data_IF_675762637061
#
_entry.id   IF_675762637061
#
_cell.length_a   1.000
_cell.length_b   1.000
_cell.length_c   1.000
_cell.angle_alpha   90.00
_cell.angle_beta   90.00
_cell.angle_gamma   90.00
#
_symmetry.space_group_name_H-M   'P 1'
#
loop_
_entity.id
_entity.type
_entity.pdbx_description
1 polymer ?
#
# COMPACT_ATOMS: atom_id res chain seq x y z
N UNK A 1 -21.44 -6.13 0.38
CA UNK A 1 -20.54 -7.05 1.30
C UNK A 1 -20.70 -6.11 3.05
N UNK A 2 -21.14 -7.05 4.19
CA UNK A 2 -20.99 -6.71 5.49
C UNK A 2 -19.61 -6.04 5.57
N UNK A 3 -19.82 -4.03 6.17
CA UNK A 3 -19.11 -3.59 6.77
C UNK A 3 -18.60 -4.30 8.30
N UNK A 4 -17.47 -5.11 8.09
CA UNK A 4 -16.99 -5.42 9.19
C UNK A 4 -16.37 -4.22 9.93
N UNK A 5 -16.37 -3.69 10.72
CA UNK A 5 -15.49 -2.63 11.13
C UNK A 5 -14.20 -2.96 12.28
N UNK A 6 -13.44 -3.30 11.23
CA UNK A 6 -12.18 -3.77 12.41
C UNK A 6 -11.23 -2.51 12.94
N UNK A 7 -10.71 -2.79 13.67
CA UNK A 7 -9.70 -1.81 14.80
C UNK A 7 -8.68 -2.45 14.37
N UNK A 8 -7.70 -1.43 14.48
CA UNK A 8 -7.94 0.58 14.58
C UNK A 8 -8.15 0.61 13.01
N UNK A 9 -9.29 1.31 12.86
CA UNK A 9 -10.29 1.80 11.34
C UNK A 9 -8.85 2.06 10.43
N UNK A 10 -8.04 3.44 10.98
CA UNK A 10 -6.84 3.39 10.25
C UNK A 10 -6.26 2.60 9.54
N UNK A 11 -5.63 2.08 9.76
CA UNK A 11 -5.08 0.68 9.22
C UNK A 11 -5.69 -0.22 8.34
N UNK A 12 -7.11 -0.51 8.57
CA UNK A 12 -7.80 -1.28 7.46
C UNK A 12 -8.31 -0.59 6.58
N UNK A 13 -8.78 0.25 6.20
CA UNK A 13 -8.96 1.38 5.49
C UNK A 13 -7.83 1.32 4.51
N UNK A 14 -6.25 1.72 5.49
CA UNK A 14 -5.00 1.65 4.62
C UNK A 14 -4.98 0.45 3.48
N UNK A 15 -5.13 -1.07 4.09
CA UNK A 15 -5.06 -2.35 3.79
C UNK A 15 -6.18 -2.23 2.61
N UNK A 16 -7.39 -1.89 3.01
CA UNK A 16 -8.19 -1.85 1.96
C UNK A 16 -7.63 -1.03 0.37
N UNK A 17 -7.24 -0.35 0.59
CA UNK A 17 -6.59 0.77 -0.68
C UNK A 17 -5.74 0.02 -0.86
N UNK A 18 -4.42 -1.01 -0.41
CA UNK A 18 -3.39 -1.55 -1.04
C UNK A 18 -3.87 -2.29 -1.74
N UNK A 19 -4.82 -3.33 -1.43
CA UNK A 19 -5.81 -4.78 -1.91
C UNK A 19 -6.30 -4.45 -2.94
N UNK A 20 -7.07 -2.95 -3.17
CA UNK A 20 -7.70 -2.24 -4.35
C UNK A 20 -6.88 -2.20 -5.91
N UNK A 21 -5.56 -2.25 -5.37
CA UNK A 21 -4.17 -1.77 -6.36
C UNK A 21 -3.89 -3.14 -6.88
N UNK A 22 -3.89 -3.42 -8.51
CA UNK A 22 -3.63 -4.36 -8.77
C UNK A 22 -1.62 -4.20 -8.95
N UNK A 23 -0.61 -4.79 -8.53
CA UNK A 23 0.79 -4.33 -8.63
C UNK A 23 1.59 -5.82 -8.61
N UNK A 24 1.49 -6.60 -10.08
CA UNK A 24 2.27 -7.59 -10.08
C UNK A 24 3.89 -7.55 -10.29
N UNK A 25 4.52 -8.22 -9.68
CA UNK A 25 6.22 -8.10 -10.09
C UNK A 25 6.24 -7.68 -11.46
N UNK A 26 7.18 -6.23 -11.45
CA UNK A 26 7.29 -5.94 -12.85
C UNK A 26 6.50 -5.32 -13.48
N UNK A 27 5.03 -5.13 -12.76
CA UNK A 27 3.65 -4.36 -13.56
C UNK A 27 3.50 -3.35 -11.98
N UNK A 28 4.14 -2.65 -11.75
CA UNK A 28 3.54 -2.01 -10.49
C UNK A 28 3.06 -0.72 -10.68
N UNK A 29 2.82 -0.04 -12.08
CA UNK A 29 3.07 1.78 -12.38
C UNK A 29 1.77 1.66 -11.64
N UNK A 30 0.58 0.86 -11.46
CA UNK A 30 -1.03 1.51 -10.53
C UNK A 30 -0.41 1.69 -9.06
N UNK A 31 0.44 1.25 -8.72
CA UNK A 31 1.06 1.04 -7.26
C UNK A 31 1.67 1.84 -6.80
N UNK A 32 3.09 2.21 -7.70
CA UNK A 32 3.70 3.25 -7.72
C UNK A 32 2.90 5.04 -7.61
N UNK A 33 1.73 5.02 -8.75
CA UNK A 33 0.81 6.00 -8.63
C UNK A 33 0.44 6.25 -7.58
N UNK A 34 -0.12 5.05 -6.90
CA UNK A 34 -0.84 5.54 -5.77
C UNK A 34 -0.32 5.48 -4.84
N UNK A 35 0.65 5.33 -4.59
CA UNK A 35 1.58 5.51 -3.15
C UNK A 35 2.00 6.97 -3.28
N UNK A 36 2.60 7.47 -4.48
CA UNK A 36 2.90 9.10 -4.94
C UNK A 36 1.72 10.29 -4.74
N UNK A 37 1.05 9.46 -4.84
CA UNK A 37 -0.10 10.12 -5.10
C UNK A 37 -0.47 10.49 -3.55
N UNK A 38 -0.99 9.16 -2.64
CA UNK A 38 -1.06 9.08 -1.22
C UNK A 38 -0.13 10.10 0.01
N UNK A 39 1.21 9.55 -0.96
CA UNK A 39 2.18 10.78 -0.13
C UNK A 39 1.98 12.60 -0.34
N UNK A 40 1.66 12.31 -1.31
CA UNK A 40 1.64 14.27 -1.95
C UNK A 40 0.31 14.67 -1.37
N UNK A 41 -0.69 13.83 -1.27
CA UNK A 41 -1.94 14.26 -0.51
C UNK A 41 -1.87 14.24 0.66
N UNK A 42 -0.59 13.70 1.55
CA UNK A 42 -1.00 14.07 3.03
C UNK A 42 0.33 15.70 3.13
N UNK A 43 0.67 16.13 2.32
CA UNK A 43 1.73 17.13 2.00
C UNK A 43 2.97 16.57 2.49
N UNK A 44 3.82 15.37 2.45
CA UNK A 44 4.80 14.96 2.38
C UNK A 44 5.91 14.83 1.65
N UNK A 45 7.02 15.14 1.56
CA UNK A 45 8.03 15.12 0.65
C UNK A 45 7.87 13.25 -0.04
N UNK A 46 7.45 13.47 -1.32
CA UNK A 46 7.79 12.00 -2.03
C UNK A 46 8.19 12.54 -3.16
N UNK A 47 8.86 11.39 -3.30
CA UNK A 47 9.63 11.11 -4.40
C UNK A 47 9.86 9.25 -4.74
N UNK A 48 9.50 9.52 -6.18
CA UNK A 48 10.17 8.04 -7.09
C UNK A 48 11.29 8.07 -8.07
N UNK A 49 12.28 7.06 -7.96
CA UNK A 49 13.66 6.86 -8.84
C UNK A 49 13.24 6.32 -9.83
N UNK A 50 13.99 6.06 -10.56
CA UNK A 50 14.02 5.68 -11.79
C UNK A 50 13.95 4.42 -12.32
N UNK A 51 13.92 3.55 -11.30
CA UNK A 51 13.35 1.98 -11.10
C UNK A 51 12.00 1.63 -10.92
N UNK A 52 11.29 3.02 -9.94
CA UNK A 52 10.05 2.77 -9.38
C UNK A 52 9.96 2.83 -7.64
N UNK A 53 11.28 2.72 -7.17
CA UNK A 53 11.22 2.81 -5.76
C UNK A 53 10.41 4.45 -5.42
N UNK A 54 9.06 4.45 -4.45
CA UNK A 54 8.68 5.42 -3.32
C UNK A 54 9.15 5.62 -2.43
N UNK A 55 9.55 6.70 -2.24
CA UNK A 55 10.30 7.34 -1.02
C UNK A 55 9.42 8.14 -0.30
N UNK A 56 8.88 8.43 1.12
CA UNK A 56 8.15 9.32 1.61
C UNK A 56 8.52 9.77 2.77
N UNK A 57 8.93 10.58 2.93
CA UNK A 57 9.50 11.41 4.06
C UNK A 57 8.62 12.46 5.15
N UNK A 58 8.44 12.00 6.04
CA UNK A 58 7.53 12.67 7.17
C UNK A 58 8.65 13.02 8.39
N UNK A 59 8.56 14.59 8.04
CA UNK A 59 9.03 15.11 9.40
C UNK A 59 9.01 14.54 10.57
N UNK A 60 10.07 15.30 11.52
CA UNK A 60 10.20 14.90 12.87
C UNK A 60 8.47 15.16 13.80
N UNK A 61 8.26 14.17 14.63
CA UNK A 61 6.80 15.26 15.55
C UNK A 61 7.35 16.06 16.23
N UNK A 62 6.72 17.80 16.64
CA UNK A 62 6.83 18.25 17.21
C UNK A 62 7.61 18.46 18.83
N UNK A 63 8.90 18.53 19.13
CA UNK A 63 10.07 17.94 20.13
C UNK A 63 10.53 16.81 20.07
N UNK A 64 10.71 16.11 18.66
CA UNK A 64 11.54 15.21 18.54
C UNK A 64 12.58 15.13 17.35
N UNK A 65 13.12 16.32 16.92
CA UNK A 65 13.62 16.80 16.02
C UNK A 65 15.42 15.72 16.38
N UNK A 66 15.74 16.12 17.48
CA UNK A 66 16.69 15.30 17.78
C UNK A 66 17.30 14.34 18.16
N UNK A 67 15.68 13.03 17.49
CA UNK A 67 15.68 11.81 17.47
C UNK A 67 16.68 10.89 16.20
N UNK A 68 16.65 9.80 16.71
CA UNK A 68 17.37 9.44 15.50
C UNK A 68 15.77 8.93 14.51
N UNK A 69 16.79 8.86 13.04
CA UNK A 69 15.86 8.73 11.98
C UNK A 69 15.62 7.14 11.91
N UNK A 70 13.98 6.72 11.72
CA UNK A 70 13.67 5.66 11.60
C UNK A 70 13.56 5.39 9.94
N UNK A 71 13.42 4.43 9.65
CA UNK A 71 13.12 4.18 7.85
C UNK A 71 12.35 2.71 8.08
N UNK A 72 11.05 3.41 7.31
CA UNK A 72 10.64 1.23 7.39
C UNK A 72 10.78 1.17 6.30
N UNK A 73 10.87 -0.12 5.67
CA UNK A 73 10.49 -0.69 4.57
C UNK A 73 9.95 -1.48 3.80
N UNK A 74 9.23 -1.66 2.80
CA UNK A 74 8.66 -2.60 2.40
C UNK A 74 8.65 -2.66 1.14
N UNK A 75 8.38 -3.93 0.85
CA UNK A 75 7.85 -3.96 -1.51
C UNK A 75 6.86 -3.90 -1.57
N UNK A 76 6.19 -3.50 -2.71
CA UNK A 76 4.91 -2.87 -3.51
C UNK A 76 4.41 -4.16 -4.18
N UNK A 77 5.58 -4.39 -4.80
CA UNK A 77 4.84 -5.84 -5.87
C UNK A 77 4.37 -6.95 -4.60
N UNK A 78 3.68 -8.20 -5.43
CA UNK A 78 2.92 -8.94 -5.35
C UNK A 78 3.54 -10.11 -6.45
N UNK A 79 3.81 -10.98 -5.45
CA UNK A 79 3.54 -12.43 -6.77
C UNK A 79 2.37 -12.60 -7.13
N UNK A 80 2.26 -12.80 -8.01
CA UNK A 80 0.55 -13.64 -8.52
C UNK A 80 0.39 -15.16 -8.45
N UNK A 81 -0.22 -15.44 -7.80
CA UNK A 81 -0.18 -16.79 -7.32
C UNK A 81 -1.99 -17.15 -7.23
N UNK A 82 -2.82 -18.17 -7.71
CA UNK A 82 -4.27 -19.11 -7.84
C UNK A 82 -4.57 -20.14 -7.68
N UNK A 83 -5.65 -20.72 -7.39
CA UNK A 83 -6.02 -22.23 -7.91
C UNK A 83 -6.64 -22.25 -8.71
N UNK A 84 -6.19 -22.88 -9.88
CA UNK A 84 -6.39 -23.07 -11.17
C UNK A 84 -8.22 -22.81 -11.44
N UNK A 85 -8.93 -23.16 -10.71
CA UNK A 85 -10.68 -23.16 -10.58
C UNK A 85 -11.21 -21.29 -10.67
N UNK A 86 -10.06 -20.30 -9.90
CA UNK A 86 -10.56 -19.33 -10.15
C UNK A 86 -9.90 -18.37 -11.12
N UNK A 87 -11.09 -17.63 -11.63
CA UNK A 87 -10.74 -16.63 -12.03
C UNK A 87 -10.50 -15.73 -11.98
N UNK A 88 -9.23 -15.14 -12.14
CA UNK A 88 -8.90 -13.56 -11.54
C UNK A 88 -7.89 -13.07 -12.64
N UNK A 89 -8.13 -11.86 -13.13
CA UNK A 89 -6.79 -11.22 -13.74
C UNK A 89 -5.88 -10.16 -12.90
N UNK A 90 -4.62 -10.39 -12.65
CA UNK A 90 -3.76 -9.83 -12.03
C UNK A 90 -3.92 -8.29 -11.83
N UNK A 91 -3.74 -8.25 -13.59
CA UNK A 91 -3.50 -6.89 -13.89
C UNK A 91 -4.74 -5.63 -13.77
N UNK A 92 -5.68 -6.42 -13.25
CA UNK A 92 -6.88 -5.76 -13.36
C UNK A 92 -7.93 -5.66 -11.87
N UNK A 93 -7.88 -6.84 -11.46
CA UNK A 93 -8.96 -7.15 -10.60
C UNK A 93 -8.21 -6.66 -8.84
N UNK A 94 -8.81 -6.35 -8.40
CA UNK A 94 -8.41 -5.84 -6.87
C UNK A 94 -8.60 -7.33 -5.76
N UNK A 95 -7.67 -7.48 -4.81
CA UNK A 95 -7.77 -8.98 -4.22
C UNK A 95 -8.92 -8.80 -3.11
N UNK A 96 -9.59 -9.65 -3.50
CA UNK A 96 -10.85 -9.84 -2.07
C UNK A 96 -10.45 -10.35 -0.78
N UNK A 97 -10.85 -9.64 -0.33
CA UNK A 97 -10.66 -9.62 1.08
C UNK A 97 -12.11 -10.43 2.22
N UNK A 98 -11.78 -10.84 3.46
CA UNK A 98 -13.17 -11.24 4.24
C UNK A 98 -12.39 -11.29 5.42
N UNK A 99 -13.37 -11.16 6.72
CA UNK A 99 -12.77 -11.67 7.60
C UNK A 99 -13.36 -13.14 8.31
N UNK A 100 -12.48 -14.03 8.38
CA UNK A 100 -13.03 -15.12 9.11
C UNK A 100 -12.41 -15.62 10.96
N UNK A 101 -13.26 -15.69 10.83
CA UNK A 101 -13.34 -15.76 12.48
C UNK A 101 -13.25 -14.75 13.51
N UNK A 102 -13.09 -14.59 14.78
CA UNK A 102 -12.93 -13.83 15.37
C UNK A 102 -11.73 -12.37 15.71
#
# INVERSE_FOLDING_TARGET
MTEIELKPKCVFDCFAKVNAGPRPSKKEEQMISFLTDFGKKLGLETDCDQVGNVIIRKPATAGMENRKILILQSHMDMVCEKNKDVEFDFSKDAIQTYVDGE
#
